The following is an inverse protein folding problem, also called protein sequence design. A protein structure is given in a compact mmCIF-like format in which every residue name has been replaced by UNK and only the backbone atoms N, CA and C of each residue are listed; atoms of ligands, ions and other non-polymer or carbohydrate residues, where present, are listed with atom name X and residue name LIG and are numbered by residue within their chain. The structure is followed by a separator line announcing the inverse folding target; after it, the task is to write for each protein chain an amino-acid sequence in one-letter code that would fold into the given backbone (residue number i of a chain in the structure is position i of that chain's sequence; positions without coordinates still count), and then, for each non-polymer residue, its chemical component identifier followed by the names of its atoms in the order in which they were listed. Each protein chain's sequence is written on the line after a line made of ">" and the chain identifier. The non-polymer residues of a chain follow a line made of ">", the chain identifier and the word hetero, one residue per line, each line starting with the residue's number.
data_IF_701590925197
#
_entry.id   IF_701590925197
#
_cell.length_a   1.000
_cell.length_b   1.000
_cell.length_c   1.000
_cell.angle_alpha   90.00
_cell.angle_beta   90.00
_cell.angle_gamma   90.00
#
_symmetry.space_group_name_H-M   'P 1'
#
loop_
_entity.id
_entity.type
_entity.pdbx_description
1 polymer ?
#
# COMPACT_ATOMS: atom_id res chain seq x y z
N UNK A 1 30.57 41.95 35.02
CA UNK A 1 30.54 41.65 33.53
C UNK A 1 31.14 40.20 32.94
N UNK A 2 32.08 39.17 33.30
CA UNK A 2 32.62 38.46 32.90
C UNK A 2 30.54 37.22 32.91
N UNK A 3 29.82 37.21 33.81
CA UNK A 3 28.83 36.29 34.20
C UNK A 3 27.75 36.48 33.26
N UNK A 4 27.85 37.78 32.60
CA UNK A 4 26.80 38.05 31.69
C UNK A 4 26.92 37.89 30.38
N UNK A 5 28.13 38.18 29.62
CA UNK A 5 28.79 37.08 28.45
C UNK A 5 28.62 35.43 28.86
N UNK A 6 28.82 34.75 30.09
CA UNK A 6 28.56 33.33 29.77
C UNK A 6 27.48 33.81 29.39
N UNK A 7 25.99 33.84 29.42
CA UNK A 7 24.60 33.68 29.85
C UNK A 7 24.21 34.27 28.08
N UNK A 8 25.23 35.17 27.28
CA UNK A 8 24.65 34.88 26.16
C UNK A 8 25.42 33.82 25.01
N UNK A 9 26.40 33.32 25.67
CA UNK A 9 26.93 32.43 24.95
C UNK A 9 26.31 30.65 25.27
N UNK A 10 25.65 30.91 26.09
CA UNK A 10 24.96 29.30 26.57
C UNK A 10 23.41 29.97 25.06
N UNK A 11 22.80 30.92 25.82
CA UNK A 11 21.69 30.99 24.60
C UNK A 11 21.88 30.98 23.16
N UNK A 12 23.05 31.86 22.42
CA UNK A 12 23.50 31.60 21.15
C UNK A 12 23.72 29.48 20.78
N UNK A 13 24.40 28.72 21.82
CA UNK A 13 24.54 27.60 22.01
C UNK A 13 23.20 26.86 21.26
N UNK A 14 22.04 27.00 22.29
CA UNK A 14 20.47 26.31 22.35
C UNK A 14 19.85 26.74 21.20
N UNK A 15 20.39 27.93 19.93
CA UNK A 15 19.63 28.16 18.72
C UNK A 15 20.25 27.63 17.63
N UNK A 16 21.86 26.42 18.22
CA UNK A 16 22.05 25.78 16.82
C UNK A 16 21.70 24.65 16.97
N UNK A 17 21.10 24.06 17.91
CA UNK A 17 20.43 22.75 17.91
C UNK A 17 19.15 23.21 17.05
N UNK A 18 19.46 23.33 15.70
CA UNK A 18 18.48 23.36 14.22
C UNK A 18 18.58 21.97 14.32
N UNK A 19 17.06 21.89 14.38
CA UNK A 19 16.29 20.57 13.47
C UNK A 19 17.40 19.88 12.58
N UNK A 20 17.18 18.47 13.52
CA UNK A 20 17.77 17.57 11.82
C UNK A 20 16.86 17.71 11.21
N UNK A 21 16.17 18.36 10.79
CA UNK A 21 14.95 17.93 9.39
C UNK A 21 15.38 16.77 8.52
N UNK A 22 15.09 15.39 9.24
CA UNK A 22 15.91 14.53 8.10
C UNK A 22 14.32 15.10 7.21
N UNK A 23 14.84 15.59 5.99
CA UNK A 23 14.13 15.49 4.65
C UNK A 23 14.25 13.96 4.68
N UNK A 24 12.78 13.60 4.91
CA UNK A 24 12.71 12.09 4.02
C UNK A 24 12.66 12.59 2.66
N UNK A 25 13.70 11.89 2.62
CA UNK A 25 13.94 11.68 0.55
C UNK A 25 12.65 11.35 -0.24
N UNK A 26 12.36 12.59 -0.56
CA UNK A 26 10.99 12.45 -1.29
C UNK A 26 10.71 11.21 -2.31
N UNK A 27 9.99 10.49 -1.71
CA UNK A 27 9.62 9.00 -2.41
C UNK A 27 9.10 9.50 -3.43
N UNK A 28 9.72 9.74 -4.76
CA UNK A 28 9.11 9.78 -5.94
C UNK A 28 8.43 8.58 -6.60
N UNK A 29 7.32 8.02 -5.75
CA UNK A 29 6.64 7.03 -6.28
C UNK A 29 5.70 7.02 -7.42
N UNK A 30 6.23 7.33 -8.64
CA UNK A 30 5.00 7.48 -9.44
C UNK A 30 5.70 7.12 -10.57
N UNK A 31 6.01 5.95 -11.17
CA UNK A 31 5.79 5.28 -12.68
C UNK A 31 4.59 5.03 -12.96
N UNK A 32 3.89 5.94 -13.19
CA UNK A 32 2.35 5.75 -14.17
C UNK A 32 3.05 4.80 -15.00
N UNK A 33 1.76 3.55 -15.05
CA UNK A 33 2.07 2.92 -16.44
C UNK A 33 0.83 3.07 -17.16
N UNK A 34 0.90 3.13 -18.52
CA UNK A 34 -0.30 3.25 -19.37
C UNK A 34 -0.30 2.22 -20.50
N UNK A 35 -1.82 1.80 -20.99
CA UNK A 35 -1.86 0.96 -21.68
C UNK A 35 -3.35 1.17 -22.60
N UNK A 36 -3.55 0.45 -23.79
CA UNK A 36 -4.77 0.20 -24.49
C UNK A 36 -5.61 -0.58 -23.59
N UNK A 37 -6.89 -0.30 -23.07
CA UNK A 37 -7.90 -0.74 -22.43
C UNK A 37 -8.72 -1.09 -23.65
N UNK A 38 -9.03 -1.78 -23.65
CA UNK A 38 -10.29 -1.96 -24.98
C UNK A 38 -11.76 -2.00 -23.94
N UNK A 39 -12.66 -0.80 -24.38
CA UNK A 39 -13.90 -0.39 -24.20
C UNK A 39 -15.08 -1.50 -24.25
N UNK A 40 -16.12 -1.65 -23.95
CA UNK A 40 -17.36 -2.34 -24.26
C UNK A 40 -17.88 -2.14 -25.92
N UNK A 41 -17.41 -0.80 -26.42
CA UNK A 41 -17.59 -0.92 -27.64
C UNK A 41 -16.47 -1.52 -28.67
N UNK A 42 -15.79 -2.35 -28.10
CA UNK A 42 -14.35 -2.59 -28.80
C UNK A 42 -13.59 -1.66 -29.26
N UNK A 43 -13.46 -0.18 -28.89
CA UNK A 43 -12.47 0.39 -29.01
C UNK A 43 -11.29 0.76 -28.27
N UNK A 44 -10.12 0.93 -28.79
CA UNK A 44 -9.21 1.08 -27.67
C UNK A 44 -8.26 2.37 -27.42
N UNK A 45 -8.57 2.70 -25.80
CA UNK A 45 -8.42 3.95 -25.21
C UNK A 45 -7.19 3.49 -24.32
N UNK A 46 -5.88 4.54 -24.51
CA UNK A 46 -4.91 4.83 -23.95
C UNK A 46 -4.90 5.01 -22.51
N UNK A 47 -5.29 4.43 -21.26
CA UNK A 47 -5.59 4.86 -20.19
C UNK A 47 -4.09 4.78 -19.29
N UNK A 48 -4.38 5.34 -18.28
CA UNK A 48 -3.72 5.11 -16.46
C UNK A 48 -3.70 3.58 -16.30
N UNK A 49 -3.28 2.62 -16.06
CA UNK A 49 -3.39 1.14 -15.35
C UNK A 49 -2.41 1.08 -14.50
N UNK A 50 -2.31 0.27 -13.63
CA UNK A 50 -1.77 -0.42 -12.44
C UNK A 50 -0.38 -1.09 -13.51
N UNK A 51 0.43 -0.81 -13.28
CA UNK A 51 1.83 -1.15 -14.06
C UNK A 51 2.56 -2.83 -13.67
N UNK A 52 1.26 -3.11 -13.13
CA UNK A 52 1.48 -4.79 -12.43
C UNK A 52 0.64 -5.35 -13.60
N UNK A 53 -0.49 -4.78 -13.79
CA UNK A 53 -1.78 -5.14 -14.92
C UNK A 53 -0.40 -5.32 -16.17
N UNK A 54 0.06 -4.66 -16.34
CA UNK A 54 1.39 -3.84 -17.70
C UNK A 54 2.37 -5.68 -17.78
N UNK A 55 2.69 -6.24 -16.75
CA UNK A 55 3.60 -6.83 -16.98
C UNK A 55 3.37 -8.27 -16.73
N UNK A 56 2.29 -9.06 -16.99
CA UNK A 56 1.55 -9.52 -17.18
C UNK A 56 1.12 -10.56 -18.36
N UNK A 57 1.48 -11.65 -18.54
CA UNK A 57 1.03 -12.17 -19.92
C UNK A 57 -0.29 -12.95 -19.91
N UNK A 58 -0.80 -12.73 -21.31
CA UNK A 58 -2.20 -13.02 -21.52
C UNK A 58 -2.62 -14.22 -20.28
N UNK A 59 -2.00 -15.47 -20.21
CA UNK A 59 -2.43 -16.56 -19.56
C UNK A 59 -2.45 -15.86 -17.82
N UNK A 60 -2.08 -14.90 -17.44
CA UNK A 60 -1.85 -14.93 -16.36
C UNK A 60 -2.63 -13.87 -16.13
N UNK A 61 -2.92 -12.94 -16.57
CA UNK A 61 -4.01 -11.86 -16.74
C UNK A 61 -5.30 -12.76 -16.92
N UNK A 62 -6.03 -13.88 -17.63
CA UNK A 62 -6.89 -14.98 -17.61
C UNK A 62 -7.00 -15.51 -16.24
N UNK A 63 -5.64 -16.04 -16.13
CA UNK A 63 -5.52 -16.45 -14.27
C UNK A 63 -6.37 -15.46 -12.98
N UNK A 64 -5.67 -14.11 -13.43
CA UNK A 64 -6.30 -13.22 -12.33
C UNK A 64 -7.53 -12.67 -12.44
N UNK A 65 -7.86 -12.45 -13.94
CA UNK A 65 -9.55 -12.19 -14.43
C UNK A 65 -10.18 -13.66 -13.32
N UNK A 66 -10.11 -14.92 -14.26
CA UNK A 66 -10.86 -15.71 -12.99
C UNK A 66 -10.85 -16.12 -11.35
N UNK A 67 -9.75 -15.31 -10.74
CA UNK A 67 -9.58 -14.97 -9.53
C UNK A 67 -10.73 -13.99 -8.92
N UNK A 68 -10.25 -12.66 -9.78
CA UNK A 68 -11.20 -11.74 -9.38
C UNK A 68 -12.94 -12.30 -9.35
N UNK A 69 -13.09 -12.95 -10.80
CA UNK A 69 -14.63 -13.57 -10.56
C UNK A 69 -15.00 -14.16 -9.33
N UNK A 70 -13.68 -15.42 -9.03
CA UNK A 70 -14.34 -16.40 -7.55
C UNK A 70 -14.68 -15.19 -6.58
N UNK A 71 -13.91 -14.20 -6.48
CA UNK A 71 -13.90 -12.99 -5.12
C UNK A 71 -15.27 -12.20 -5.93
N UNK A 72 -16.24 -12.78 -7.04
CA UNK A 72 -17.64 -11.93 -7.02
C UNK A 72 -17.38 -10.55 -7.55
N UNK A 73 -16.46 -10.19 -8.03
CA UNK A 73 -16.32 -8.87 -9.23
C UNK A 73 -16.72 -9.28 -10.68
N UNK A 74 -17.18 -8.12 -10.98
CA UNK A 74 -17.91 -8.10 -11.97
C UNK A 74 -16.81 -7.87 -13.28
N UNK A 75 -16.19 -8.98 -14.01
CA UNK A 75 -15.35 -8.99 -14.88
C UNK A 75 -15.18 -10.05 -15.73
N UNK A 76 -14.63 -9.73 -17.00
CA UNK A 76 -15.38 -10.93 -18.39
C UNK A 76 -13.34 -11.34 -18.32
N UNK A 77 -13.45 -12.77 -18.79
CA UNK A 77 -12.15 -13.25 -18.76
C UNK A 77 -11.97 -13.52 -20.18
N UNK A 78 -10.95 -12.22 -20.84
CA UNK A 78 -10.93 -11.94 -21.62
C UNK A 78 -9.24 -12.30 -22.10
N UNK A 79 -8.26 -12.34 -21.03
CA UNK A 79 -7.39 -12.42 -21.19
C UNK A 79 -6.51 -11.17 -21.86
N UNK A 80 -7.22 -9.91 -21.78
CA UNK A 80 -6.59 -8.54 -22.15
C UNK A 80 -7.04 -7.39 -21.04
N UNK A 81 -6.31 -6.33 -20.82
CA UNK A 81 -6.97 -5.48 -19.76
C UNK A 81 -7.71 -4.58 -20.47
N UNK A 82 -9.06 -4.56 -19.60
CA UNK A 82 -10.47 -3.84 -19.85
C UNK A 82 -10.69 -3.04 -18.62
N UNK A 83 -11.20 -2.02 -19.03
CA UNK A 83 -11.74 -1.44 -18.06
C UNK A 83 -12.50 -1.67 -16.76
N UNK A 84 -13.23 -2.65 -16.71
CA UNK A 84 -13.70 -3.78 -15.82
C UNK A 84 -12.30 -4.66 -14.73
N UNK A 85 -11.63 -5.16 -15.39
CA UNK A 85 -10.56 -5.62 -14.87
C UNK A 85 -9.53 -4.70 -14.21
N UNK A 86 -9.36 -3.58 -15.23
CA UNK A 86 -8.79 -2.65 -14.19
C UNK A 86 -9.07 -2.03 -12.68
N UNK A 87 -11.12 -1.94 -12.67
CA UNK A 87 -11.38 -1.19 -11.45
C UNK A 87 -11.53 -2.59 -10.79
N UNK A 88 -11.77 -3.47 -11.07
CA UNK A 88 -11.71 -4.59 -10.09
C UNK A 88 -10.35 -5.04 -9.12
N UNK A 89 -9.13 -5.33 -10.51
CA UNK A 89 -7.92 -5.10 -9.78
C UNK A 89 -7.92 -4.11 -8.54
N UNK A 90 -7.81 -2.71 -8.67
CA UNK A 90 -7.80 -1.80 -7.66
C UNK A 90 -8.39 -2.06 -6.50
N UNK A 91 -9.91 -2.27 -6.85
CA UNK A 91 -10.62 -2.53 -5.92
C UNK A 91 -10.16 -3.77 -4.74
N UNK A 92 -9.67 -5.08 -5.22
CA UNK A 92 -9.02 -6.01 -4.64
C UNK A 92 -7.92 -5.93 -3.86
N UNK A 93 -7.03 -4.84 -4.74
CA UNK A 93 -6.16 -4.26 -3.79
C UNK A 93 -6.13 -3.57 -2.67
N UNK A 94 -6.97 -3.16 -3.05
CA UNK A 94 -7.84 -2.00 -1.37
C UNK A 94 -7.82 -3.19 -0.08
N UNK A 95 -9.07 -4.21 -0.84
CA UNK A 95 -9.67 -5.05 0.11
C UNK A 95 -8.78 -5.75 0.76
N UNK A 96 -7.93 -6.59 0.09
CA UNK A 96 -6.87 -7.48 0.09
C UNK A 96 -6.10 -6.85 1.44
N UNK A 97 -5.74 -5.48 1.35
CA UNK A 97 -4.61 -4.87 2.52
C UNK A 97 -5.16 -5.12 3.51
N UNK A 98 -6.98 -4.49 3.63
CA UNK A 98 -7.70 -4.02 4.89
C UNK A 98 -7.64 -5.40 5.32
N UNK A 99 -7.97 -6.95 4.51
CA UNK A 99 -8.37 -7.54 5.24
C UNK A 99 -7.39 -8.40 6.08
N UNK A 100 -6.16 -8.17 4.97
CA UNK A 100 -4.85 -8.59 5.88
C UNK A 100 -4.10 -8.13 6.72
N UNK A 101 -5.30 -6.69 7.30
CA UNK A 101 -4.34 -6.35 8.43
C UNK A 101 -5.36 -6.28 9.57
N UNK A 102 -6.70 -6.88 9.50
CA UNK A 102 -7.85 -7.18 10.19
C UNK A 102 -7.27 -8.53 10.56
N UNK A 103 -7.16 -9.46 9.58
CA UNK A 103 -6.68 -10.93 10.13
C UNK A 103 -5.14 -10.73 10.85
N UNK A 104 -4.40 -9.65 10.64
CA UNK A 104 -2.45 -9.74 11.65
C UNK A 104 -3.21 -9.26 12.51
N UNK A 105 -4.28 -8.30 13.10
CA UNK A 105 -4.57 -7.69 14.56
C UNK A 105 -5.35 -9.38 15.06
N UNK A 106 -6.03 -10.05 14.32
CA UNK A 106 -7.00 -11.21 15.31
C UNK A 106 -6.11 -12.13 16.03
N UNK A 107 -4.87 -12.60 14.91
CA UNK A 107 -3.85 -13.27 15.73
C UNK A 107 -3.27 -12.73 16.73
N UNK A 108 -2.87 -11.44 16.39
CA UNK A 108 -2.04 -10.87 17.47
C UNK A 108 -2.71 -11.09 18.80
N UNK A 109 -3.91 -10.71 19.07
CA UNK A 109 -5.42 -10.96 20.30
C UNK A 109 -5.24 -12.52 20.76
N UNK A 110 -5.55 -13.61 19.83
CA UNK A 110 -5.16 -14.59 20.63
C UNK A 110 -3.96 -15.34 20.27
N UNK A 111 -3.05 -14.58 20.54
CA UNK A 111 -1.67 -14.87 20.74
C UNK A 111 -1.89 -13.91 22.12
N UNK A 112 -1.67 -13.28 22.43
CA UNK A 112 -2.38 -12.46 23.67
C UNK A 112 -3.01 -13.13 24.18
N UNK A 113 -4.19 -13.30 24.47
CA UNK A 113 -4.96 -14.00 25.43
C UNK A 113 -4.71 -15.65 25.37
N UNK A 114 -3.60 -16.53 24.67
CA UNK A 114 -3.24 -17.47 24.79
C UNK A 114 -1.65 -17.66 25.86
N UNK A 115 -1.33 -16.38 25.62
CA UNK A 115 -0.11 -16.32 26.93
C UNK A 115 -0.63 -15.90 28.56
N UNK A 116 -2.00 -15.40 28.42
CA UNK A 116 -2.37 -14.78 29.57
C UNK A 116 -2.71 -15.60 30.30
N UNK A 117 -3.82 -16.98 29.56
CA UNK A 117 -4.14 -17.87 29.91
C UNK A 117 -3.34 -18.86 30.64
N UNK A 118 -1.86 -19.53 29.70
CA UNK A 118 -0.53 -19.66 30.06
C UNK A 118 0.09 -19.24 31.79
N UNK A 119 0.12 -17.94 31.93
CA UNK A 119 0.38 -17.19 32.80
C UNK A 119 -0.70 -17.43 34.07
N UNK A 120 -2.12 -17.52 33.57
CA UNK A 120 -2.61 -18.07 34.77
C UNK A 120 -2.36 -19.31 35.40
N UNK A 121 -2.35 -20.20 34.72
CA UNK A 121 -2.59 -21.90 34.95
C UNK A 121 -1.26 -22.24 35.61
N UNK A 122 -0.55 -21.34 35.56
CA UNK A 122 1.19 -21.65 36.18
C UNK A 122 1.40 -20.60 37.61
N UNK A 123 0.17 -20.53 37.89
CA UNK A 123 0.44 -19.52 39.61
C UNK A 123 -0.38 -19.74 40.25
#
# INVERSE_FOLDING_TARGET
>A
MKNIILLTLLLIFSYQVKSQSTYKKERSFSKKCYCYVVNEDLTKEYKEVSCRLTKLTTEELTSLQSNLKDLNYDVDITGVIDQKTNVAFLKDKKESRVRKRAERKRLRRAKKNKKEEISSDTS
#
